data_IF_944936054852
#
_entry.id   IF_944936054852
#
_cell.length_a   1.000
_cell.length_b   1.000
_cell.length_c   1.000
_cell.angle_alpha   90.00
_cell.angle_beta   90.00
_cell.angle_gamma   90.00
#
_symmetry.space_group_name_H-M   'P 1'
#
loop_
_entity.id
_entity.type
_entity.pdbx_description
1 polymer ?
#
# COMPACT_ATOMS: atom_id res chain seq x y z
N UNK A 1 22.74 -1.42 4.19
CA UNK A 1 21.28 -1.49 3.73
C UNK A 1 20.99 -0.94 2.71
N UNK A 2 19.69 -1.19 2.23
CA UNK A 2 19.23 -1.61 0.64
C UNK A 2 19.05 0.29 0.57
N UNK A 3 19.11 0.77 -0.78
CA UNK A 3 18.27 2.42 -0.61
C UNK A 3 17.00 2.24 -0.86
N UNK A 4 16.47 2.60 -0.78
CA UNK A 4 14.91 2.26 -1.57
C UNK A 4 14.50 3.98 -2.68
N UNK A 5 14.57 3.55 -3.92
CA UNK A 5 14.57 4.76 -4.35
C UNK A 5 12.87 5.58 -4.48
N UNK A 6 12.90 6.86 -4.73
CA UNK A 6 11.70 7.18 -4.25
C UNK A 6 10.68 7.25 -3.21
N UNK A 7 11.16 7.38 -2.00
CA UNK A 7 10.77 7.20 -0.80
C UNK A 7 9.65 8.00 -0.35
N UNK A 8 8.76 7.28 0.04
CA UNK A 8 7.82 8.49 0.18
C UNK A 8 8.18 9.66 1.33
N UNK A 9 8.98 10.73 1.69
CA UNK A 9 8.84 11.74 2.47
C UNK A 9 7.43 11.91 3.46
N UNK A 10 7.63 12.00 4.83
CA UNK A 10 6.43 11.95 5.89
C UNK A 10 5.64 12.88 5.26
N UNK A 11 6.94 13.98 6.27
CA UNK A 11 6.87 15.70 6.00
C UNK A 11 5.98 15.86 4.88
N UNK A 12 6.31 15.26 3.71
CA UNK A 12 5.01 15.99 2.21
C UNK A 12 4.01 15.79 2.49
N UNK A 13 3.57 14.63 3.69
CA UNK A 13 1.92 14.19 3.44
C UNK A 13 0.92 14.90 4.67
N UNK A 14 1.94 15.64 5.26
CA UNK A 14 1.26 16.35 6.45
C UNK A 14 0.32 16.83 5.87
N UNK A 15 -0.74 17.21 7.26
CA UNK A 15 -1.92 17.97 6.60
C UNK A 15 -1.98 18.92 5.87
N UNK A 16 -2.30 19.31 4.25
CA UNK A 16 -2.80 20.19 3.94
C UNK A 16 -3.16 20.01 2.15
N UNK A 17 -2.10 18.58 1.60
CA UNK A 17 -2.10 18.58 0.43
C UNK A 17 -3.88 18.17 -0.34
N UNK A 18 -3.95 18.86 -1.22
CA UNK A 18 -5.24 18.54 -1.91
C UNK A 18 -5.04 16.55 -2.12
N UNK A 19 -6.24 15.97 -1.29
CA UNK A 19 -6.40 14.30 -1.87
C UNK A 19 -5.92 13.79 -3.10
N UNK A 20 -5.98 14.64 -4.48
CA UNK A 20 -5.35 14.22 -5.35
C UNK A 20 -4.16 14.00 -5.27
N UNK A 21 -3.37 14.84 -4.83
CA UNK A 21 -1.38 14.64 -4.78
C UNK A 21 -0.97 13.75 -4.06
N UNK A 22 -1.72 13.39 -3.20
CA UNK A 22 -1.14 12.20 -2.10
C UNK A 22 -1.51 10.93 -2.46
N UNK A 23 -2.56 10.62 -3.26
CA UNK A 23 -2.80 9.39 -4.07
C UNK A 23 -1.23 9.37 -5.05
N UNK A 24 -1.17 10.03 -6.16
CA UNK A 24 -0.45 10.16 -7.20
C UNK A 24 0.92 10.24 -6.59
N UNK A 25 1.78 10.51 -5.26
CA UNK A 25 2.74 10.34 -4.55
C UNK A 25 3.12 8.96 -4.09
N UNK A 26 1.91 8.20 -3.99
CA UNK A 26 1.89 7.05 -3.22
C UNK A 26 1.96 6.18 -4.08
N UNK A 27 1.34 6.36 -5.37
CA UNK A 27 1.25 5.77 -6.84
C UNK A 27 2.68 5.66 -7.18
N UNK A 28 3.38 6.59 -7.24
CA UNK A 28 4.74 6.90 -7.58
C UNK A 28 6.02 5.92 -6.60
N UNK A 29 5.82 6.49 -5.60
CA UNK A 29 6.48 5.86 -4.01
C UNK A 29 6.75 4.38 -4.55
N UNK A 30 5.98 3.98 -5.02
CA UNK A 30 6.17 1.99 -5.39
C UNK A 30 6.80 1.37 -6.29
N UNK A 31 7.53 2.28 -6.71
CA UNK A 31 8.49 1.70 -8.10
C UNK A 31 9.83 1.08 -7.47
N UNK A 32 10.25 0.06 -7.80
CA UNK A 32 11.37 -0.95 -7.24
C UNK A 32 10.72 -0.99 -5.97
N UNK A 33 9.74 -1.46 -5.38
CA UNK A 33 9.41 -1.78 -4.19
C UNK A 33 8.15 -3.08 -3.75
N UNK A 34 7.89 -3.76 -3.38
CA UNK A 34 7.12 -5.05 -3.27
C UNK A 34 5.42 -4.62 -3.97
N UNK A 35 5.23 -3.07 -3.19
CA UNK A 35 3.88 -3.00 -3.81
C UNK A 35 3.65 -2.82 -5.61
N UNK A 36 4.87 -2.18 -5.82
CA UNK A 36 4.62 -1.58 -7.56
C UNK A 36 5.27 -3.43 -8.28
N UNK A 37 6.21 -3.98 -7.37
CA UNK A 37 6.27 -5.46 -7.96
C UNK A 37 4.95 -5.95 -8.17
N UNK A 38 4.12 -5.72 -7.21
CA UNK A 38 2.73 -6.42 -7.67
C UNK A 38 1.81 -6.06 -8.15
N UNK A 39 1.72 -4.73 -8.67
CA UNK A 39 1.26 -3.94 -9.79
C UNK A 39 0.01 -3.30 -9.05
N UNK A 40 0.17 -2.70 -7.09
CA UNK A 40 -0.68 -2.19 -7.05
C UNK A 40 -1.14 -0.75 -7.10
N UNK A 41 -2.53 -0.31 -7.37
CA UNK A 41 -2.87 0.79 -8.28
C UNK A 41 -3.60 1.45 -6.82
N UNK A 42 -3.37 3.01 -6.52
CA UNK A 42 -4.20 3.35 -5.43
C UNK A 42 -5.30 4.26 -6.38
N UNK A 43 -6.35 4.25 -5.41
CA UNK A 43 -7.76 5.28 -6.43
C UNK A 43 -7.81 6.34 -5.48
N UNK A 44 -7.77 6.15 -3.84
CA UNK A 44 -8.08 7.20 -3.38
C UNK A 44 -7.18 7.18 -1.95
N UNK A 45 -7.34 8.46 -1.51
CA UNK A 45 -6.33 8.55 -0.11
C UNK A 45 -6.90 9.73 0.49
N UNK A 46 -6.92 9.28 1.44
CA UNK A 46 -7.34 10.78 2.47
C UNK A 46 -7.04 10.26 4.14
N UNK A 47 -7.51 11.15 5.22
CA UNK A 47 -7.41 10.88 6.57
C UNK A 47 -8.68 9.82 6.99
N UNK A 48 -8.06 8.36 7.43
CA UNK A 48 -9.12 7.53 7.90
C UNK A 48 -9.14 6.94 6.52
N UNK A 49 -8.85 6.60 5.89
CA UNK A 49 -9.69 5.46 4.46
C UNK A 49 -8.55 5.78 2.74
N UNK A 50 -8.16 4.63 2.44
CA UNK A 50 -7.77 4.23 1.29
C UNK A 50 -8.60 3.79 0.67
N UNK A 51 -8.44 3.40 -0.63
CA UNK A 51 -9.03 2.26 -1.34
C UNK A 51 -7.74 2.14 -2.41
N UNK A 52 -7.19 0.93 -3.08
CA UNK A 52 -6.88 0.37 -4.02
C UNK A 52 -7.18 -0.92 -4.38
N UNK A 53 -6.54 -1.21 -5.44
CA UNK A 53 -6.74 -2.24 -6.20
C UNK A 53 -5.34 -2.91 -7.00
N UNK A 54 -5.84 -4.30 -7.54
CA UNK A 54 -4.57 -4.39 -8.32
C UNK A 54 -5.42 -5.37 -9.62
N UNK A 55 -4.51 -5.77 -10.72
CA UNK A 55 -5.22 -6.65 -11.94
C UNK A 55 -4.38 -7.98 -11.76
N UNK A 56 -5.28 -9.15 -11.77
CA UNK A 56 -4.44 -10.41 -11.48
C UNK A 56 -3.82 -10.69 -12.47
N UNK A 57 -2.68 -11.57 -12.77
CA UNK A 57 -1.51 -11.55 -13.54
C UNK A 57 -0.98 -12.86 -12.66
N UNK A 58 -0.44 -13.65 -13.84
CA UNK A 58 0.83 -15.08 -13.09
C UNK A 58 1.10 -14.92 -12.13
N UNK A 59 2.19 -13.80 -12.14
CA UNK A 59 2.94 -13.70 -10.96
C UNK A 59 2.26 -13.07 -9.14
N UNK A 60 0.97 -13.58 -9.16
CA UNK A 60 -0.08 -12.97 -7.78
C UNK A 60 -0.32 -14.71 -7.65
N UNK A 61 -0.06 -15.94 -8.75
CA UNK A 61 -0.43 -17.30 -8.52
C UNK A 61 0.49 -17.99 -7.82
N UNK A 62 -0.51 -18.89 -6.65
CA UNK A 62 0.82 -19.88 -6.44
C UNK A 62 0.79 -21.17 -7.85
N UNK A 63 1.93 -21.84 -7.47
CA UNK A 63 2.50 -22.47 -8.07
C UNK A 63 1.54 -23.83 -8.49
N UNK A 64 0.22 -23.82 -8.05
CA UNK A 64 -0.99 -24.63 -8.04
C UNK A 64 -2.02 -23.77 -8.77
N UNK A 65 -1.84 -22.59 -9.15
CA UNK A 65 -2.61 -22.06 -9.94
C UNK A 65 -3.95 -21.43 -9.31
N UNK A 66 -3.96 -21.33 -7.89
CA UNK A 66 -4.92 -20.55 -7.30
C UNK A 66 -4.47 -18.77 -6.96
N UNK A 67 -4.77 -18.12 -6.80
CA UNK A 67 -4.48 -16.99 -6.66
C UNK A 67 -3.87 -17.06 -4.92
N UNK A 68 -2.10 -16.44 -4.52
CA UNK A 68 -1.89 -16.82 -3.72
C UNK A 68 -2.37 -15.94 -2.25
N UNK A 69 -2.48 -16.29 -1.18
CA UNK A 69 -3.25 -15.04 -0.35
C UNK A 69 -2.10 -14.44 0.10
N UNK A 70 -0.95 -14.87 0.03
CA UNK A 70 -0.65 -13.57 -0.13
C UNK A 70 0.21 -12.24 -1.01
N UNK A 71 -0.29 -12.47 -1.98
CA UNK A 71 -1.27 -11.73 -2.75
C UNK A 71 -1.93 -10.59 -2.11
N UNK A 72 -3.48 -11.21 -1.62
CA UNK A 72 -4.34 -10.53 -0.86
C UNK A 72 -4.07 -9.90 0.22
N UNK A 73 -2.80 -10.52 1.22
CA UNK A 73 -2.52 -10.32 2.85
C UNK A 73 -1.55 -9.15 2.10
N UNK A 74 -0.85 -8.58 0.69
CA UNK A 74 0.36 -7.96 1.04
C UNK A 74 -0.79 -6.56 0.34
N UNK A 75 -1.74 -6.33 -0.36
CA UNK A 75 -2.72 -5.75 -0.74
C UNK A 75 -3.28 -5.10 0.52
N UNK A 76 -3.71 -5.91 1.80
CA UNK A 76 -4.37 -5.24 2.87
C UNK A 76 -3.46 -5.04 3.62
N UNK A 77 -2.12 -5.08 4.18
CA UNK A 77 -1.07 -4.36 4.56
C UNK A 77 -0.40 -3.61 4.08
N UNK A 78 0.00 -3.40 2.85
CA UNK A 78 0.16 -2.37 1.97
C UNK A 78 -0.90 -0.91 1.85
N UNK A 79 -2.23 -1.49 1.87
CA UNK A 79 -3.72 -0.59 2.22
C UNK A 79 -3.48 0.13 3.47
N UNK A 80 -3.22 -0.84 4.96
CA UNK A 80 -2.67 -0.46 6.18
C UNK A 80 -1.95 0.57 6.55
N UNK A 81 -0.91 0.26 6.04
CA UNK A 81 0.27 1.18 5.69
C UNK A 81 0.12 2.62 5.26
N UNK A 82 -0.20 2.67 3.83
CA UNK A 82 -0.57 4.54 3.91
C UNK A 82 -1.90 4.57 4.33
N UNK A 83 -2.73 4.19 4.68
CA UNK A 83 -4.02 4.59 5.53
C UNK A 83 -3.68 5.47 6.84
N UNK A 84 -2.66 4.85 7.29
CA UNK A 84 -1.65 4.88 8.61
C UNK A 84 -1.18 6.09 8.82
N UNK A 85 -0.20 6.19 7.57
CA UNK A 85 0.60 7.10 6.64
C UNK A 85 -0.37 8.41 6.10
N UNK A 86 -1.08 8.28 5.51
CA UNK A 86 -2.69 9.63 5.16
C UNK A 86 -3.22 10.50 6.47
N UNK A 87 -3.14 9.39 8.18
CA UNK A 87 -3.78 9.32 9.10
C UNK A 87 -2.74 10.10 10.09
N UNK A 88 -1.83 10.06 9.91
CA UNK A 88 -0.41 10.24 10.98
C UNK A 88 -0.90 11.31 11.84
N UNK A 89 -0.16 11.88 12.84
CA UNK A 89 -0.56 13.03 13.71
C UNK A 89 0.65 13.98 13.77
N UNK A 90 0.50 15.65 13.83
CA UNK A 90 1.55 16.27 13.52
C UNK A 90 2.87 15.54 14.05
N UNK A 91 3.95 15.61 13.80
CA UNK A 91 5.17 15.30 14.56
C UNK A 91 5.34 13.86 14.47
N UNK A 92 4.57 13.08 13.79
CA UNK A 92 4.75 11.22 13.69
C UNK A 92 5.93 11.74 12.87
N UNK A 93 7.06 10.17 12.82
CA UNK A 93 8.28 9.81 12.17
C UNK A 93 8.20 8.74 11.56
N UNK A 94 7.09 8.26 11.73
CA UNK A 94 6.48 6.95 10.58
C UNK A 94 5.86 5.81 11.54
N UNK A 95 5.56 4.85 10.88
CA UNK A 95 4.41 3.73 11.34
C UNK A 95 4.94 2.52 10.97
N UNK A 96 4.65 1.47 11.55
CA UNK A 96 5.51 0.18 11.51
C UNK A 96 3.42 -0.86 11.60
N UNK A 97 3.98 -1.90 10.79
CA UNK A 97 2.59 -2.65 10.71
C UNK A 97 2.93 -3.51 12.45
N UNK A 98 1.74 -3.30 13.55
CA UNK A 98 2.34 -4.43 14.63
C UNK A 98 2.15 -5.91 14.75
N UNK A 99 0.72 -6.05 13.87
CA UNK A 99 -0.32 -7.18 13.41
C UNK A 99 -1.27 -7.12 12.34
N UNK A 100 -1.27 -8.08 11.26
CA UNK A 100 -2.60 -8.69 10.59
C UNK A 100 -2.76 -9.75 10.65
N UNK A 101 -4.16 -9.39 10.74
CA UNK A 101 -4.92 -11.00 10.59
C UNK A 101 -5.61 -10.99 9.45
N UNK A 102 -5.87 -11.83 8.73
CA UNK A 102 -6.51 -12.43 7.35
C UNK A 102 -7.47 -13.44 7.08
N UNK A 103 -8.44 -13.49 6.71
CA UNK A 103 -9.53 -14.64 6.52
C UNK A 103 -9.66 -14.53 4.85
N UNK A 104 -9.71 -15.96 4.68
CA UNK A 104 -10.01 -16.05 3.11
C UNK A 104 -11.25 -16.48 2.93
N UNK A 105 -12.43 -16.03 2.56
CA UNK A 105 -13.43 -16.02 2.47
C UNK A 105 -14.09 -16.77 1.47
N UNK A 106 -13.63 -16.44 0.10
CA UNK A 106 -13.72 -16.98 -0.88
C UNK A 106 -12.60 -17.13 -1.68
N UNK A 107 -12.41 -18.01 -2.88
CA UNK A 107 -11.15 -18.09 -4.10
C UNK A 107 -11.47 -17.16 -4.66
N UNK A 108 -10.44 -16.55 -5.98
CA UNK A 108 -10.23 -15.87 -6.67
C UNK A 108 -9.84 -16.15 -8.14
#
# INVERSE_FOLDING_TARGET
MFEVPDRLDLREVSAGSPASRLVDRINASQAGALPGLLGFRWIEAERGHIRGRFDIAAKHFSPHGLLHGASIVALADTACGFGCLASLPDGAVGFATGELKTNFIGAA
#
